data_IF_803512830589
#
_entry.id   IF_803512830589
#
_cell.length_a   1.000
_cell.length_b   1.000
_cell.length_c   1.000
_cell.angle_alpha   90.00
_cell.angle_beta   90.00
_cell.angle_gamma   90.00
#
_symmetry.space_group_name_H-M   'P 1'
#
loop_
_entity.id
_entity.type
_entity.pdbx_description
1 polymer ?
#
# COMPACT_ATOMS: atom_id res chain seq x y z
N UNK A 1 11.64 2.26 50.17
CA UNK A 1 10.98 3.36 49.26
C UNK A 1 12.38 2.91 48.12
N UNK A 2 11.64 2.48 47.22
CA UNK A 2 12.61 1.66 46.12
C UNK A 2 12.38 2.57 44.90
N UNK A 3 13.48 3.91 44.50
CA UNK A 3 13.58 4.29 43.36
C UNK A 3 13.55 3.56 42.23
N UNK A 4 12.60 3.50 41.90
CA UNK A 4 12.33 2.86 40.00
C UNK A 4 13.67 3.86 38.98
N UNK A 5 14.52 3.13 39.01
CA UNK A 5 15.46 3.52 38.00
C UNK A 5 14.64 3.86 36.75
N UNK A 6 14.51 4.78 36.56
CA UNK A 6 13.86 5.60 35.14
C UNK A 6 14.96 4.80 34.16
N UNK A 7 14.36 3.62 33.41
CA UNK A 7 15.38 2.86 31.91
C UNK A 7 15.23 4.31 31.40
N UNK A 8 16.97 4.84 30.85
CA UNK A 8 16.78 6.47 30.05
C UNK A 8 15.95 5.49 28.41
N UNK A 9 15.55 6.38 27.68
CA UNK A 9 14.73 6.38 27.09
C UNK A 9 15.81 5.89 25.32
N UNK A 10 15.39 5.33 24.45
CA UNK A 10 15.80 5.10 23.37
C UNK A 10 15.84 5.80 22.48
N UNK A 11 14.88 6.47 22.91
CA UNK A 11 14.50 7.62 21.42
C UNK A 11 14.97 9.15 21.37
N UNK A 12 15.78 9.06 20.77
CA UNK A 12 16.78 10.53 20.33
C UNK A 12 16.61 11.22 19.04
N UNK A 13 17.03 12.44 18.95
CA UNK A 13 17.49 13.09 17.70
C UNK A 13 17.56 12.26 16.73
N UNK A 14 18.57 11.34 16.90
CA UNK A 14 19.05 10.34 15.99
C UNK A 14 17.79 9.48 15.09
N UNK A 15 17.19 9.20 16.10
CA UNK A 15 16.00 8.17 16.00
C UNK A 15 15.14 8.80 14.80
N UNK A 16 14.79 10.27 15.04
CA UNK A 16 13.96 10.20 14.22
C UNK A 16 14.40 10.76 12.55
N UNK A 17 15.92 11.37 12.87
CA UNK A 17 16.73 11.42 11.37
C UNK A 17 16.80 9.70 10.72
N UNK A 18 16.63 8.92 11.40
CA UNK A 18 16.45 7.87 10.87
C UNK A 18 15.42 7.51 10.22
N UNK A 19 13.73 7.77 10.89
CA UNK A 19 12.93 7.59 10.30
C UNK A 19 12.65 8.07 9.32
N UNK A 20 13.17 9.74 9.49
CA UNK A 20 12.75 10.63 7.94
C UNK A 20 13.69 9.97 6.92
N UNK A 21 14.75 8.96 6.91
CA UNK A 21 15.86 8.74 5.94
C UNK A 21 14.99 7.65 5.49
N UNK A 22 14.35 7.06 6.54
CA UNK A 22 13.65 5.68 6.27
C UNK A 22 12.39 6.33 5.03
N UNK A 23 11.72 7.29 5.49
CA UNK A 23 10.59 7.56 4.93
C UNK A 23 10.97 8.40 3.00
N UNK A 24 12.14 9.01 3.35
CA UNK A 24 12.80 9.25 1.75
C UNK A 24 13.32 7.72 1.05
N UNK A 25 13.85 7.13 1.53
CA UNK A 25 13.59 5.66 0.99
C UNK A 25 13.24 4.92 0.46
N UNK A 26 11.97 4.92 1.07
CA UNK A 26 10.06 4.55 0.68
C UNK A 26 9.62 5.14 -0.10
N UNK A 27 9.98 6.23 0.24
CA UNK A 27 8.98 7.19 -1.01
C UNK A 27 9.59 7.66 -2.09
N UNK A 28 11.24 7.03 -2.67
CA UNK A 28 11.85 6.73 -3.76
C UNK A 28 11.06 5.48 -4.09
N UNK A 29 11.72 4.17 -3.58
CA UNK A 29 11.36 2.60 -3.78
C UNK A 29 9.96 2.69 -4.07
N UNK A 30 8.87 3.28 -3.51
CA UNK A 30 7.63 3.68 -4.70
C UNK A 30 7.23 4.31 -5.57
N UNK A 31 8.45 4.97 -6.15
CA UNK A 31 8.38 5.83 -7.24
C UNK A 31 8.19 4.38 -8.29
N UNK A 32 9.26 3.76 -8.45
CA UNK A 32 9.04 2.84 -9.33
C UNK A 32 7.99 2.34 -10.29
N UNK A 33 6.93 1.60 -9.51
CA UNK A 33 6.06 1.10 -9.88
C UNK A 33 4.80 2.22 -10.48
N UNK A 34 5.28 3.61 -10.32
CA UNK A 34 4.69 4.63 -10.83
C UNK A 34 4.87 5.07 -12.07
N UNK A 35 5.94 4.86 -12.67
CA UNK A 35 6.43 4.75 -13.85
C UNK A 35 5.44 3.73 -15.02
N UNK A 36 4.92 2.39 -14.41
CA UNK A 36 4.39 1.83 -15.46
C UNK A 36 2.74 2.41 -15.29
N UNK A 37 2.21 3.03 -14.51
CA UNK A 37 0.81 3.42 -14.40
C UNK A 37 1.05 4.84 -15.13
N UNK A 38 1.92 5.46 -15.02
CA UNK A 38 1.60 6.96 -16.22
C UNK A 38 1.88 6.69 -17.77
N UNK A 39 2.94 5.35 -17.77
CA UNK A 39 3.37 5.36 -19.17
C UNK A 39 2.34 3.92 -19.83
N UNK A 40 1.13 3.87 -18.99
CA UNK A 40 0.23 2.54 -19.52
C UNK A 40 0.37 2.63 -20.69
N UNK A 41 -0.76 3.55 -21.30
CA UNK A 41 -1.07 3.76 -22.83
C UNK A 41 0.39 3.57 -23.60
N UNK A 42 1.58 4.46 -23.61
CA UNK A 42 2.54 3.83 -24.47
C UNK A 42 3.23 2.43 -24.31
N UNK A 43 3.29 1.75 -23.46
CA UNK A 43 3.60 0.36 -22.90
C UNK A 43 2.63 -0.65 -23.47
N UNK A 44 1.56 -0.02 -23.47
CA UNK A 44 0.59 -1.19 -24.32
C UNK A 44 0.33 -1.45 -25.60
N UNK A 45 0.94 0.15 -26.55
CA UNK A 45 0.33 0.53 -27.63
C UNK A 45 1.98 -0.24 -28.25
N UNK A 46 3.47 -0.64 -27.65
CA UNK A 46 4.28 -1.55 -27.72
C UNK A 46 4.08 -2.90 -27.82
N UNK A 47 3.71 -3.25 -26.95
CA UNK A 47 3.61 -4.46 -26.79
C UNK A 47 2.33 -5.05 -26.78
N UNK A 48 1.16 -5.12 -27.87
CA UNK A 48 0.04 -5.97 -28.54
C UNK A 48 -1.05 -4.98 -28.50
N UNK A 49 -0.73 -3.67 -28.30
CA UNK A 49 -2.12 -3.01 -27.27
C UNK A 49 -3.05 -3.14 -26.63
N UNK A 50 -3.13 -3.69 -25.66
CA UNK A 50 -3.96 -4.28 -24.76
C UNK A 50 -3.52 -3.82 -23.39
N UNK A 51 -4.44 -2.70 -22.86
CA UNK A 51 -4.22 -2.30 -21.52
C UNK A 51 -3.90 -3.25 -20.47
N UNK A 52 -4.49 -4.20 -20.45
CA UNK A 52 -4.55 -5.40 -19.80
C UNK A 52 -2.72 -5.77 -19.22
N UNK A 53 -2.10 -5.76 -20.33
CA UNK A 53 -0.55 -5.94 -20.24
C UNK A 53 -0.16 -5.25 -19.21
N UNK A 54 0.47 -3.98 -19.04
CA UNK A 54 0.92 -2.68 -18.10
C UNK A 54 0.25 -3.06 -17.03
N UNK A 55 -1.21 -3.49 -17.07
CA UNK A 55 -1.73 -3.15 -15.91
C UNK A 55 -1.40 -4.57 -15.17
N UNK A 56 -1.47 -5.79 -15.76
CA UNK A 56 -0.98 -7.10 -15.21
C UNK A 56 0.42 -7.20 -14.48
N UNK A 57 1.29 -6.60 -14.89
CA UNK A 57 2.82 -5.84 -14.36
C UNK A 57 3.27 -5.33 -13.15
N UNK A 58 1.99 -4.29 -13.06
CA UNK A 58 1.24 -3.57 -11.77
C UNK A 58 1.15 -4.55 -10.71
N UNK A 59 0.23 -5.40 -11.37
CA UNK A 59 -0.52 -6.23 -10.34
C UNK A 59 0.22 -7.06 -10.08
N UNK A 60 1.37 -7.85 -10.85
CA UNK A 60 2.75 -8.86 -10.29
C UNK A 60 3.52 -8.14 -8.86
N UNK A 61 4.02 -6.70 -9.72
CA UNK A 61 4.39 -5.86 -8.71
C UNK A 61 4.31 -5.51 -7.04
N UNK A 62 2.49 -5.30 -6.89
CA UNK A 62 1.62 -5.74 -5.71
C UNK A 62 2.21 -6.74 -4.99
N UNK A 63 1.85 -7.80 -5.88
CA UNK A 63 1.89 -9.30 -5.08
C UNK A 63 3.07 -9.80 -5.00
N UNK A 64 4.24 -9.36 -5.83
CA UNK A 64 5.49 -9.21 -5.38
C UNK A 64 5.80 -8.65 -3.92
N UNK A 65 5.84 -7.15 -4.24
CA UNK A 65 5.37 -6.73 -2.37
C UNK A 65 5.27 -7.65 -1.57
N UNK A 66 4.20 -7.50 -1.75
CA UNK A 66 3.29 -8.37 -0.80
C UNK A 66 4.11 -9.73 -0.30
N UNK A 67 4.65 -10.54 -0.96
CA UNK A 67 5.28 -11.96 -1.17
C UNK A 67 6.28 -11.62 -0.56
N UNK A 68 6.88 -10.83 -1.17
CA UNK A 68 8.60 -10.45 -0.76
C UNK A 68 9.30 -9.87 0.30
N UNK A 69 7.82 -9.06 0.67
CA UNK A 69 7.90 -8.70 2.58
C UNK A 69 8.36 -9.44 3.36
N UNK A 70 7.34 -10.73 3.18
CA UNK A 70 7.48 -12.04 4.03
C UNK A 70 8.96 -12.42 4.21
N UNK A 71 9.93 -12.75 2.72
CA UNK A 71 10.71 -13.48 2.54
C UNK A 71 11.68 -12.88 2.95
N UNK A 72 12.01 -11.44 2.59
CA UNK A 72 13.11 -10.26 2.69
C UNK A 72 13.28 -9.94 4.55
N UNK A 73 11.71 -9.89 4.41
CA UNK A 73 11.66 -9.79 6.36
C UNK A 73 12.94 -10.75 6.89
N UNK A 74 12.82 -11.83 6.65
CA UNK A 74 13.89 -13.10 7.29
C UNK A 74 15.04 -12.91 6.46
N UNK A 75 15.57 -12.39 5.36
CA UNK A 75 16.40 -11.86 4.96
C UNK A 75 17.46 -10.74 5.68
N UNK A 76 16.79 -9.84 5.71
CA UNK A 76 17.13 -8.93 6.65
C UNK A 76 17.56 -9.26 7.89
N UNK A 77 16.99 -9.72 8.63
CA UNK A 77 17.29 -10.62 10.02
C UNK A 77 18.74 -10.68 10.28
N UNK A 78 18.89 -11.63 9.02
CA UNK A 78 20.42 -12.35 9.08
C UNK A 78 21.25 -11.66 8.19
N UNK A 79 21.00 -10.41 7.19
CA UNK A 79 22.03 -9.85 6.79
C UNK A 79 22.28 -8.70 6.96
N UNK A 80 21.23 -8.43 7.87
CA UNK A 80 20.75 -6.95 8.14
C UNK A 80 20.49 -5.83 7.38
N UNK A 81 19.57 -4.90 7.98
CA UNK A 81 18.11 -4.30 6.85
C UNK A 81 19.38 -3.66 5.51
N UNK A 82 20.45 -2.93 6.35
CA UNK A 82 21.45 -2.09 5.50
C UNK A 82 21.94 -2.59 4.50
N UNK A 83 22.00 -3.92 4.44
CA UNK A 83 22.02 -5.07 3.36
C UNK A 83 21.25 -5.27 2.38
N UNK A 84 20.42 -5.32 2.70
CA UNK A 84 18.41 -5.83 2.47
C UNK A 84 18.08 -4.54 1.48
N UNK A 85 18.00 -3.50 2.18
CA UNK A 85 17.87 -1.99 1.45
C UNK A 85 18.61 -1.63 -0.09
N UNK A 86 19.74 -1.96 0.61
CA UNK A 86 21.11 -1.64 -0.68
C UNK A 86 20.68 -2.68 -1.83
N UNK A 87 20.98 -4.15 -1.52
CA UNK A 87 20.10 -4.89 -2.38
C UNK A 87 18.61 -4.26 -3.22
N UNK A 88 18.01 -4.13 -2.41
CA UNK A 88 16.70 -3.98 -3.22
C UNK A 88 16.21 -2.55 -3.70
N UNK A 89 17.40 -1.60 -3.39
CA UNK A 89 17.78 -0.75 -4.88
C UNK A 89 18.11 -0.93 -5.98
N UNK A 90 19.24 -2.02 -5.81
CA UNK A 90 20.02 -2.21 -6.88
C UNK A 90 18.85 -3.55 -7.60
N UNK A 91 17.92 -4.15 -6.83
CA UNK A 91 17.12 -5.13 -7.76
C UNK A 91 15.81 -4.24 -8.68
N UNK A 92 15.70 -2.96 -7.96
CA UNK A 92 14.53 -2.05 -8.47
C UNK A 92 15.55 -1.74 -10.02
N UNK A 93 16.57 -1.45 -10.13
CA UNK A 93 17.76 -0.63 -11.37
C UNK A 93 17.06 -1.71 -12.23
N UNK A 94 17.68 -3.07 -11.84
CA UNK A 94 17.78 -4.22 -12.24
C UNK A 94 16.66 -4.39 -13.07
N UNK A 95 15.80 -4.17 -12.80
CA UNK A 95 13.81 -4.58 -13.06
C UNK A 95 13.53 -3.75 -13.72
N UNK A 96 13.52 -2.82 -13.36
CA UNK A 96 13.52 -1.66 -14.33
C UNK A 96 14.50 -1.71 -15.81
N UNK A 97 15.77 -1.65 -15.43
CA UNK A 97 16.29 -2.21 -17.17
C UNK A 97 15.72 -3.34 -17.57
N UNK A 98 15.25 -4.34 -17.47
CA UNK A 98 14.89 -5.76 -17.58
C UNK A 98 13.35 -5.02 -17.98
N UNK A 99 12.53 -4.14 -17.81
CA UNK A 99 11.35 -4.00 -17.71
C UNK A 99 11.36 -3.14 -19.47
N UNK A 100 12.39 -2.38 -19.90
CA UNK A 100 12.54 -1.97 -20.88
C UNK A 100 13.02 -2.64 -22.37
N UNK A 101 12.85 -4.00 -22.10
CA UNK A 101 13.45 -5.25 -22.92
C UNK A 101 12.40 -5.25 -24.40
N UNK A 102 11.59 -5.00 -24.06
CA UNK A 102 10.48 -5.03 -25.65
C UNK A 102 10.06 -6.19 -25.23
N UNK A 103 9.89 -6.90 -24.36
CA UNK A 103 9.06 -8.37 -24.56
C UNK A 103 8.31 -8.30 -23.08
N UNK A 104 6.73 -8.47 -23.46
CA UNK A 104 5.93 -8.80 -22.37
C UNK A 104 6.26 -9.80 -21.27
N UNK A 105 7.30 -10.59 -21.26
CA UNK A 105 7.43 -11.38 -20.38
C UNK A 105 8.97 -10.42 -19.30
N UNK A 106 9.47 -9.80 -20.14
CA UNK A 106 10.45 -8.68 -19.53
C UNK A 106 9.84 -7.83 -18.65
N UNK A 107 8.71 -7.58 -19.10
CA UNK A 107 8.14 -6.55 -18.48
C UNK A 107 7.29 -7.00 -17.35
N UNK A 108 7.18 -8.59 -17.12
CA UNK A 108 6.45 -9.01 -15.97
C UNK A 108 7.23 -9.36 -14.75
N UNK A 109 8.71 -9.97 -15.47
CA UNK A 109 9.75 -10.52 -14.30
C UNK A 109 10.02 -9.14 -13.68
N UNK A 110 10.49 -8.40 -14.38
CA UNK A 110 10.85 -7.15 -14.00
C UNK A 110 9.91 -6.45 -13.11
N UNK A 111 8.86 -6.07 -13.33
CA UNK A 111 7.69 -5.71 -12.07
C UNK A 111 7.65 -6.46 -10.96
N UNK A 112 7.05 -8.10 -11.31
CA UNK A 112 7.05 -8.69 -10.36
C UNK A 112 7.78 -8.96 -9.50
N UNK A 113 9.48 -9.70 -10.38
CA UNK A 113 10.15 -10.15 -9.11
C UNK A 113 11.30 -9.39 -8.93
N UNK A 114 11.25 -8.26 -9.34
CA UNK A 114 12.64 -7.28 -9.33
C UNK A 114 12.09 -6.07 -8.40
N UNK A 115 11.52 -5.52 -9.29
CA UNK A 115 10.51 -4.14 -8.91
C UNK A 115 9.73 -4.34 -7.23
N UNK A 116 9.30 -5.63 -7.65
CA UNK A 116 7.77 -5.91 -6.27
C UNK A 116 8.78 -6.69 -5.00
N UNK A 117 9.19 -7.76 -5.84
CA UNK A 117 9.30 -8.93 -4.42
C UNK A 117 11.04 -8.62 -4.03
N UNK A 118 11.83 -8.41 -4.72
CA UNK A 118 13.26 -8.17 -3.88
C UNK A 118 13.38 -6.64 -3.92
N UNK A 119 12.73 -6.04 -4.35
CA UNK A 119 13.32 -4.57 -4.40
C UNK A 119 11.91 -3.32 -3.52
N UNK A 120 11.10 -3.26 -3.61
CA UNK A 120 10.63 -2.85 -2.42
C UNK A 120 9.42 -3.82 -1.52
N UNK A 121 9.40 -4.89 -1.34
CA UNK A 121 8.72 -5.98 -0.59
C UNK A 121 10.10 -6.21 0.25
N UNK A 122 11.53 -6.02 -0.07
CA UNK A 122 12.71 -6.17 0.14
C UNK A 122 13.08 -5.05 1.42
N UNK A 123 12.42 -3.95 1.07
CA UNK A 123 12.73 -2.80 1.83
C UNK A 123 11.47 -2.19 3.14
N UNK A 124 10.53 -2.23 2.78
CA UNK A 124 9.08 -2.11 3.17
C UNK A 124 8.84 -2.83 3.98
N UNK A 125 8.86 -4.11 4.50
CA UNK A 125 8.39 -4.67 5.73
C UNK A 125 9.76 -4.83 6.78
N UNK A 126 11.24 -5.04 6.59
CA UNK A 126 12.19 -4.75 7.21
C UNK A 126 12.37 -3.51 8.05
N UNK A 127 12.29 -2.40 7.14
CA UNK A 127 11.77 -0.81 8.21
C UNK A 127 11.06 -0.89 9.21
N UNK A 128 9.98 -1.40 9.06
CA UNK A 128 9.00 -1.93 9.94
C UNK A 128 9.36 -2.21 11.30
N UNK A 129 9.93 -3.43 11.63
CA UNK A 129 10.92 -3.76 12.49
C UNK A 129 12.30 -3.01 12.78
N UNK A 130 13.20 -2.43 11.40
CA UNK A 130 13.97 -1.83 12.06
C UNK A 130 13.77 -0.34 12.90
N UNK A 131 12.90 0.53 12.30
CA UNK A 131 11.96 1.63 12.81
C UNK A 131 11.76 1.37 14.58
N UNK A 132 10.98 0.27 14.59
CA UNK A 132 9.99 -0.30 15.80
C UNK A 132 11.15 -0.37 16.57
N UNK A 133 12.23 -0.77 16.20
CA UNK A 133 13.47 -0.59 17.70
C UNK A 133 14.24 0.63 17.97
N UNK A 134 14.09 1.74 17.41
CA UNK A 134 14.64 2.49 17.59
C UNK A 134 13.84 3.89 18.43
N UNK A 135 12.38 3.29 18.69
CA UNK A 135 11.52 4.46 19.65
C UNK A 135 10.62 3.08 20.79
N UNK A 136 10.78 3.67 21.79
CA UNK A 136 10.17 2.98 22.52
C UNK A 136 9.06 3.81 22.96
N UNK A 137 8.88 5.50 22.83
CA UNK A 137 7.45 6.21 23.65
C UNK A 137 6.66 6.53 22.55
N UNK A 138 7.16 7.00 21.08
CA UNK A 138 6.35 7.22 19.99
C UNK A 138 6.64 6.69 18.56
N UNK A 139 6.69 5.06 18.75
CA UNK A 139 6.60 3.74 17.90
C UNK A 139 5.84 3.86 17.12
N UNK A 140 4.36 4.24 17.75
CA UNK A 140 3.04 4.69 16.80
C UNK A 140 3.78 5.74 15.38
N UNK A 141 3.87 6.65 16.41
CA UNK A 141 3.97 7.87 15.61
C UNK A 141 5.37 8.02 14.35
N UNK A 142 6.21 7.23 14.84
CA UNK A 142 7.67 7.35 13.70
C UNK A 142 6.63 5.61 12.91
N UNK A 143 6.38 4.61 13.08
CA UNK A 143 5.89 3.63 11.85
C UNK A 143 4.27 4.38 11.11
N UNK A 144 3.77 5.42 11.76
CA UNK A 144 2.55 5.75 10.81
C UNK A 144 3.54 6.72 9.62
N UNK A 145 4.50 7.48 10.16
CA UNK A 145 5.34 8.24 9.15
C UNK A 145 5.81 7.84 8.09
N UNK A 146 6.56 6.53 8.23
CA UNK A 146 7.21 5.19 7.56
C UNK A 146 6.34 4.96 6.51
N UNK A 147 5.17 4.43 6.83
CA UNK A 147 4.41 3.95 6.18
C UNK A 147 3.44 5.35 5.40
N UNK A 148 4.10 6.14 5.46
CA UNK A 148 3.23 7.05 4.08
C UNK A 148 4.21 7.30 3.06
N UNK A 149 5.16 7.09 2.59
CA UNK A 149 6.59 6.72 2.23
C UNK A 149 5.11 6.77 0.79
N UNK A 150 4.44 5.64 0.89
CA UNK A 150 3.83 5.23 -0.29
C UNK A 150 3.14 6.42 -1.10
N UNK A 151 2.45 7.42 -0.16
CA UNK A 151 1.17 8.07 -0.52
C UNK A 151 2.37 9.03 -1.23
N UNK A 152 3.18 9.58 0.16
CA UNK A 152 4.11 10.79 -0.90
C UNK A 152 4.61 10.14 -1.97
N UNK A 153 5.17 9.08 -2.40
CA UNK A 153 5.50 8.63 -3.77
C UNK A 153 4.50 8.70 -4.70
N UNK A 154 3.36 8.87 -4.46
CA UNK A 154 2.14 8.32 -5.32
C UNK A 154 1.68 10.02 -5.82
N UNK A 155 1.78 11.02 -4.51
CA UNK A 155 1.56 12.08 -4.90
C UNK A 155 2.88 12.84 -5.80
N UNK A 156 3.64 12.60 -5.10
CA UNK A 156 5.50 13.61 -6.02
C UNK A 156 5.79 12.99 -7.46
N UNK A 157 5.38 11.78 -7.54
CA UNK A 157 6.18 11.00 -8.88
C UNK A 157 5.37 11.04 -10.33
N UNK A 158 3.93 10.76 -10.02
CA UNK A 158 3.35 10.85 -11.28
C UNK A 158 3.48 12.13 -12.57
N UNK A 159 3.49 13.52 -11.89
CA UNK A 159 3.96 14.46 -12.45
C UNK A 159 5.38 15.02 -12.80
N UNK A 160 6.10 14.10 -12.39
CA UNK A 160 7.63 13.65 -12.58
C UNK A 160 7.50 13.36 -13.69
N UNK A 161 7.58 11.99 -13.24
CA UNK A 161 7.32 11.31 -14.50
C UNK A 161 6.54 11.39 -15.88
N UNK A 162 5.56 11.82 -15.92
CA UNK A 162 5.15 12.86 -17.01
C UNK A 162 5.80 13.16 -17.70
N UNK A 163 6.19 14.38 -17.01
CA UNK A 163 7.55 14.97 -18.10
C UNK A 163 8.52 14.01 -18.79
N UNK A 164 8.98 13.36 -17.55
CA UNK A 164 10.04 12.51 -17.81
C UNK A 164 9.91 11.34 -19.23
N UNK A 165 8.52 11.20 -19.18
CA UNK A 165 8.07 10.16 -20.08
C UNK A 165 7.76 10.89 -21.26
N UNK A 166 7.00 12.09 -21.58
CA UNK A 166 6.62 12.99 -22.61
C UNK A 166 8.60 13.60 -23.31
N UNK A 167 8.78 13.50 -22.55
CA UNK A 167 10.08 14.13 -23.05
C UNK A 167 11.75 12.38 -23.76
N UNK A 168 11.61 12.21 -22.68
CA UNK A 168 12.95 10.71 -23.14
C UNK A 168 12.35 9.47 -23.09
N UNK A 169 10.90 9.43 -23.62
CA UNK A 169 9.78 7.99 -23.38
C UNK A 169 10.43 7.38 -22.24
N UNK A 170 9.32 6.18 -22.44
CA UNK A 170 8.86 5.55 -21.03
C UNK A 170 10.37 4.48 -20.70
N UNK A 171 11.15 4.26 -21.34
CA UNK A 171 11.84 2.96 -21.35
C UNK A 171 13.10 4.03 -20.82
N UNK A 172 13.68 5.14 -21.39
CA UNK A 172 14.98 5.61 -20.41
C UNK A 172 14.30 6.28 -19.50
N UNK A 173 12.84 6.91 -18.80
CA UNK A 173 12.62 7.08 -17.65
C UNK A 173 12.85 6.17 -16.61
N UNK A 174 12.82 4.94 -17.37
CA UNK A 174 13.07 3.86 -16.03
C UNK A 174 14.21 3.41 -16.00
N UNK A 175 15.14 3.50 -16.84
CA UNK A 175 16.66 3.34 -16.47
C UNK A 175 16.96 4.80 -15.78
N UNK A 176 16.99 5.87 -16.46
CA UNK A 176 17.49 6.67 -15.33
C UNK A 176 16.97 6.57 -13.98
N UNK A 177 15.59 6.46 -13.69
CA UNK A 177 15.11 6.19 -12.66
C UNK A 177 15.40 5.74 -11.61
N UNK A 178 15.79 4.01 -12.40
CA UNK A 178 16.59 2.97 -11.69
C UNK A 178 17.42 3.42 -11.33
N UNK A 179 18.61 4.34 -12.09
CA UNK A 179 20.09 4.47 -11.43
C UNK A 179 20.13 5.70 -10.56
N UNK A 180 18.81 6.76 -10.47
CA UNK A 180 18.90 7.64 -9.42
C UNK A 180 18.38 6.78 -8.52
N UNK A 181 17.69 6.32 -8.18
CA UNK A 181 17.72 5.20 -7.28
C UNK A 181 18.79 4.81 -6.11
N UNK A 182 19.36 4.08 -7.07
CA UNK A 182 20.63 3.06 -7.10
C UNK A 182 21.35 4.28 -6.22
N UNK A 183 21.58 5.67 -6.71
CA UNK A 183 22.85 6.76 -6.24
C UNK A 183 22.13 7.58 -5.14
N UNK A 184 21.25 7.41 -5.04
CA UNK A 184 20.79 7.98 -3.55
C UNK A 184 20.04 7.03 -2.63
N UNK A 185 19.56 6.02 -2.66
CA UNK A 185 19.64 5.37 -1.38
C UNK A 185 20.99 4.53 -1.13
N UNK A 186 21.49 3.77 -2.09
CA UNK A 186 22.94 3.61 -1.53
C UNK A 186 23.45 4.13 -0.29
N UNK A 187 24.15 5.68 -1.08
CA UNK A 187 24.77 6.47 0.25
C UNK A 187 23.64 6.57 1.27
N UNK A 188 22.59 6.74 1.01
CA UNK A 188 21.87 6.96 2.25
C UNK A 188 21.44 5.84 3.04
N UNK A 189 21.46 4.71 2.91
CA UNK A 189 21.40 3.41 3.48
C UNK A 189 22.44 3.27 4.09
N UNK A 190 24.25 3.52 3.22
CA UNK A 190 25.01 3.12 3.96
C UNK A 190 25.81 4.47 5.44
N UNK A 191 25.13 5.37 4.78
CA UNK A 191 25.35 6.22 5.88
C UNK A 191 24.49 6.69 7.04
N UNK A 192 23.43 5.94 6.99
CA UNK A 192 22.36 6.70 8.05
C UNK A 192 21.25 4.69 8.73
N UNK A 193 21.31 4.31 7.88
CA UNK A 193 21.62 2.69 8.56
C UNK A 193 22.50 2.33 9.14
N UNK A 194 22.48 2.62 10.73
CA UNK A 194 23.22 1.86 11.41
C UNK A 194 22.76 1.01 12.76
N UNK A 195 23.40 -0.16 12.98
CA UNK A 195 22.34 -0.95 14.17
C UNK A 195 22.17 -0.09 15.36
N UNK A 196 20.57 -0.57 14.87
CA UNK A 196 19.55 0.17 16.22
C UNK A 196 20.02 -0.26 17.51
N UNK A 197 19.87 0.27 18.59
CA UNK A 197 20.42 0.11 19.73
C UNK A 197 19.76 -0.99 20.40
N UNK A 198 20.54 -1.88 21.19
CA UNK A 198 20.51 -3.06 21.72
C UNK A 198 19.23 -2.90 23.24
N UNK A 199 17.90 -3.07 22.52
CA UNK A 199 17.06 -3.32 23.59
C UNK A 199 17.38 -4.12 24.57
N UNK A 200 17.47 -3.98 25.60
CA UNK A 200 17.21 -5.31 26.90
C UNK A 200 16.10 -6.30 26.86
N UNK A 201 15.88 -7.64 25.95
CA UNK A 201 15.08 -8.45 25.84
C UNK A 201 13.96 -7.86 27.31
N UNK A 202 13.07 -7.34 27.29
CA UNK A 202 11.90 -7.57 27.59
C UNK A 202 11.02 -8.94 27.02
N UNK A 203 11.77 -9.88 27.95
CA UNK A 203 10.55 -10.73 28.04
C UNK A 203 9.06 -10.45 28.25
N UNK A 204 8.51 -9.93 27.38
CA UNK A 204 6.98 -9.76 28.03
C UNK A 204 6.54 -10.87 27.65
N UNK A 205 6.17 -11.35 28.82
CA UNK A 205 4.99 -12.15 28.93
C UNK A 205 4.54 -13.33 28.16
N UNK A 206 4.49 -14.30 27.70
CA UNK A 206 4.70 -15.32 27.42
C UNK A 206 2.92 -15.71 28.48
N UNK A 207 2.49 -14.62 28.55
CA UNK A 207 0.89 -15.23 28.92
C UNK A 207 0.14 -15.84 27.84
N UNK A 208 0.51 -17.21 27.84
CA UNK A 208 -0.38 -18.38 27.18
C UNK A 208 -2.06 -18.12 27.80
N UNK A 209 -2.12 -17.12 27.40
CA UNK A 209 -4.05 -16.60 27.51
C UNK A 209 -4.50 -17.95 26.26
N UNK A 210 -5.09 -19.03 26.37
CA UNK A 210 -5.37 -19.70 25.48
C UNK A 210 -6.48 -19.26 24.66
N UNK A 211 -6.34 -19.09 23.28
CA UNK A 211 -7.17 -18.28 22.55
C UNK A 211 -8.26 -18.75 22.74
N UNK A 212 -9.21 -17.72 22.63
CA UNK A 212 -10.58 -17.93 22.93
C UNK A 212 -11.32 -18.52 21.77
N UNK A 213 -11.82 -19.65 21.82
CA UNK A 213 -12.82 -20.68 21.14
C UNK A 213 -13.67 -20.13 20.37
N UNK A 214 -14.05 -18.84 20.59
CA UNK A 214 -14.96 -18.39 19.26
C UNK A 214 -14.65 -16.56 19.62
N UNK A 215 -14.76 -16.04 18.00
CA UNK A 215 -14.19 -14.71 18.51
C UNK A 215 -15.99 -14.10 17.62
N UNK A 216 -16.66 -12.95 18.52
CA UNK A 216 -17.77 -12.96 18.64
C UNK A 216 -18.74 -13.82 18.37
N UNK A 217 -18.59 -14.98 18.58
CA UNK A 217 -19.49 -16.60 19.35
C UNK A 217 -19.38 -17.17 17.83
N UNK A 218 -18.52 -16.86 17.11
CA UNK A 218 -18.13 -17.66 15.78
C UNK A 218 -17.19 -18.17 16.04
N UNK A 219 -16.44 -19.30 14.95
CA UNK A 219 -14.67 -20.00 14.92
C UNK A 219 -13.72 -18.72 15.09
N UNK A 220 -12.61 -18.40 15.23
CA UNK A 220 -11.70 -17.98 14.77
C UNK A 220 -11.31 -17.66 13.40
N UNK A 221 -11.25 -18.70 12.70
CA UNK A 221 -10.80 -18.80 11.20
C UNK A 221 -11.92 -18.41 10.37
N UNK A 222 -13.00 -18.65 10.69
CA UNK A 222 -14.09 -18.18 10.08
C UNK A 222 -14.51 -16.56 9.94
N UNK A 223 -14.11 -15.45 10.99
CA UNK A 223 -13.79 -14.68 11.25
C UNK A 223 -12.92 -13.51 10.63
N UNK A 224 -11.63 -14.23 10.82
CA UNK A 224 -10.84 -14.13 10.07
C UNK A 224 -10.72 -14.21 8.61
N UNK A 225 -11.24 -15.37 7.97
CA UNK A 225 -11.85 -15.62 6.51
C UNK A 225 -12.52 -14.74 6.20
N UNK A 226 -13.95 -13.97 6.63
CA UNK A 226 -14.11 -12.97 6.47
C UNK A 226 -13.77 -11.70 6.09
N UNK A 227 -12.76 -11.15 7.17
CA UNK A 227 -11.94 -10.12 7.58
C UNK A 227 -11.29 -9.91 6.14
N UNK A 228 -10.53 -11.12 5.93
CA UNK A 228 -9.43 -11.46 4.63
C UNK A 228 -10.25 -11.30 3.69
N UNK A 229 -11.53 -11.97 3.38
CA UNK A 229 -12.38 -11.81 1.93
C UNK A 229 -12.42 -10.11 1.57
N UNK A 230 -13.63 -9.63 2.83
CA UNK A 230 -13.69 -8.07 2.71
C UNK A 230 -12.53 -7.45 2.56
N UNK A 231 -11.05 -7.10 3.02
CA UNK A 231 -9.81 -7.05 2.59
C UNK A 231 -9.61 -7.06 1.38
N UNK A 232 -9.67 -8.02 0.39
CA UNK A 232 -9.58 -8.06 -1.14
C UNK A 232 -10.75 -7.32 -1.32
N UNK A 233 -12.09 -7.58 -1.50
CA UNK A 233 -13.44 -6.49 -2.39
C UNK A 233 -12.88 -5.34 -2.13
N UNK A 234 -12.70 -5.38 -0.87
CA UNK A 234 -12.29 -3.51 -0.75
C UNK A 234 -11.03 -3.21 -1.47
N UNK A 235 -10.28 -4.21 -1.56
CA UNK A 235 -9.01 -3.27 -1.92
C UNK A 235 -9.07 -3.35 -3.90
N UNK A 236 -10.00 -4.22 -4.11
CA UNK A 236 -10.28 -4.09 -5.63
C UNK A 236 -10.43 -2.71 -6.08
N UNK A 237 -11.71 -2.28 -5.91
CA UNK A 237 -11.82 -0.43 -6.30
C UNK A 237 -11.11 0.32 -5.80
N UNK A 238 -10.09 -0.04 -5.10
CA UNK A 238 -9.12 1.37 -4.78
C UNK A 238 -7.93 0.95 -5.54
N UNK A 239 -7.67 0.28 -6.42
CA UNK A 239 -6.62 0.34 -6.95
C UNK A 239 -7.02 0.62 -8.92
N UNK A 240 -8.34 0.30 -8.81
CA UNK A 240 -8.84 0.95 -10.26
C UNK A 240 -8.43 2.59 -10.91
N UNK A 241 -9.30 3.36 -9.66
CA UNK A 241 -8.44 4.91 -10.04
C UNK A 241 -7.18 4.90 -9.91
N UNK A 242 -6.56 4.69 -9.02
CA UNK A 242 -4.98 4.35 -8.72
C UNK A 242 -3.92 4.15 -9.95
N UNK A 243 -4.56 3.13 -10.68
CA UNK A 243 -3.98 2.41 -12.12
C UNK A 243 -3.87 2.88 -13.22
N UNK A 244 -5.72 3.71 -13.53
CA UNK A 244 -6.11 3.65 -14.45
C UNK A 244 -6.49 5.55 -14.51
N UNK A 245 -6.53 6.15 -13.28
CA UNK A 245 -6.88 7.22 -13.91
C UNK A 245 -5.92 8.27 -15.02
N UNK A 246 -4.82 8.05 -15.17
CA UNK A 246 -4.30 9.21 -16.06
C UNK A 246 -4.57 8.46 -17.64
N UNK A 247 -4.80 7.38 -17.79
CA UNK A 247 -5.23 7.06 -18.70
C UNK A 247 -6.52 7.03 -19.29
N UNK A 248 -7.80 6.67 -18.06
CA UNK A 248 -8.84 7.70 -18.47
C UNK A 248 -9.22 8.85 -19.04
N UNK A 249 -8.41 9.92 -17.93
CA UNK A 249 -8.28 11.25 -18.36
C UNK A 249 -7.84 11.75 -19.70
N UNK A 250 -6.59 10.61 -20.27
CA UNK A 250 -5.95 11.47 -21.58
C UNK A 250 -7.30 10.51 -23.17
N UNK A 251 -8.12 9.20 -22.08
CA UNK A 251 -9.08 8.89 -23.09
C UNK A 251 -10.12 10.30 -23.69
N UNK A 252 -10.35 10.81 -22.37
CA UNK A 252 -11.46 11.97 -22.30
C UNK A 252 -11.20 13.04 -23.49
N UNK A 253 -10.08 13.11 -23.38
CA UNK A 253 -9.32 14.03 -24.77
C UNK A 253 -8.33 15.16 -23.25
N UNK A 254 -8.44 15.07 -22.08
CA UNK A 254 -7.92 15.88 -21.34
C UNK A 254 -6.48 15.83 -21.20
N UNK A 255 -5.80 17.20 -20.75
CA UNK A 255 -3.98 16.68 -21.40
C UNK A 255 -3.65 15.70 -20.23
N UNK A 256 -2.47 15.09 -20.68
CA UNK A 256 -1.60 13.93 -19.52
C UNK A 256 -1.40 14.28 -18.14
N UNK A 257 -0.67 15.60 -18.62
CA UNK A 257 -0.32 16.42 -17.32
C UNK A 257 -1.32 16.21 -16.57
N UNK A 258 -2.38 16.63 -16.65
CA UNK A 258 -3.85 17.04 -15.29
C UNK A 258 -4.25 15.47 -15.12
N UNK A 259 -3.99 14.50 -16.26
CA UNK A 259 -4.29 12.86 -15.78
C UNK A 259 -2.94 12.36 -13.87
N UNK A 260 -1.96 13.22 -14.63
CA UNK A 260 -0.66 12.87 -13.54
C UNK A 260 -1.08 13.46 -12.01
N UNK A 261 -1.51 14.73 -12.56
CA UNK A 261 -1.93 15.52 -11.51
C UNK A 261 -2.99 15.29 -10.23
N UNK A 262 -4.25 14.46 -11.29
CA UNK A 262 -5.47 14.13 -10.45
C UNK A 262 -4.74 12.76 -9.63
N UNK A 263 -4.42 12.20 -10.00
CA UNK A 263 -3.72 10.44 -9.25
C UNK A 263 -2.67 11.42 -8.27
N UNK A 264 -1.92 13.02 -7.99
CA UNK A 264 -1.37 13.03 -6.91
C UNK A 264 -2.24 13.50 -6.11
N UNK A 265 -3.28 14.49 -6.57
CA UNK A 265 -4.10 15.28 -5.75
C UNK A 265 -4.78 13.66 -5.25
N UNK A 266 -5.38 12.90 -5.89
CA UNK A 266 -5.72 11.06 -4.89
C UNK A 266 -4.98 10.98 -4.11
N UNK A 267 -3.74 11.10 -3.76
CA UNK A 267 -2.67 10.00 -3.38
C UNK A 267 -2.36 11.21 -1.74
N UNK A 268 -2.24 12.26 -2.37
CA UNK A 268 -1.67 13.52 -1.71
C UNK A 268 -3.12 13.61 -0.50
N UNK A 269 -4.00 13.98 -0.85
CA UNK A 269 -5.16 13.81 0.06
C UNK A 269 -5.38 12.58 0.78
N UNK A 270 -5.46 11.44 0.52
CA UNK A 270 -4.95 10.60 1.12
C UNK A 270 -4.20 10.25 2.45
N UNK A 271 -3.09 11.12 2.02
CA UNK A 271 -1.92 11.14 2.95
C UNK A 271 -2.32 11.76 4.23
N UNK A 272 -3.10 13.20 4.07
CA UNK A 272 -3.56 14.12 5.12
C UNK A 272 -4.93 13.35 5.75
N UNK A 273 -5.26 12.76 4.66
CA UNK A 273 -7.14 11.87 5.60
C UNK A 273 -6.85 10.82 6.65
N UNK A 274 -5.56 9.93 5.93
CA UNK A 274 -4.70 9.06 6.56
C UNK A 274 -4.85 9.28 8.46
N UNK A 275 -4.64 10.60 8.84
CA UNK A 275 -4.22 11.00 9.87
C UNK A 275 -5.79 11.20 10.74
N UNK A 276 -6.76 11.71 9.86
CA UNK A 276 -7.87 11.83 10.31
C UNK A 276 -8.50 10.51 10.70
N UNK A 277 -8.41 10.01 9.67
CA UNK A 277 -9.05 7.92 10.14
C UNK A 277 -8.61 7.16 11.50
N UNK A 278 -7.35 7.68 11.34
CA UNK A 278 -6.49 6.85 12.50
C UNK A 278 -7.10 8.02 13.83
N UNK A 279 -7.56 9.18 14.42
CA UNK A 279 -8.26 9.43 15.21
C UNK A 279 -9.82 9.30 15.25
N UNK A 280 -10.18 8.70 13.94
CA UNK A 280 -11.77 8.18 14.16
C UNK A 280 -11.51 6.54 14.48
N UNK A 281 -10.77 6.17 14.01
CA UNK A 281 -10.70 4.76 14.45
C UNK A 281 -10.00 4.04 15.65
N UNK A 282 -9.48 5.33 16.40
CA UNK A 282 -8.94 5.41 18.16
C UNK A 282 -10.36 5.05 18.88
N UNK A 283 -11.64 6.15 18.31
CA UNK A 283 -12.85 6.48 18.67
C UNK A 283 -14.19 5.30 18.36
N UNK A 284 -13.88 4.79 17.18
CA UNK A 284 -15.15 4.13 16.78
C UNK A 284 -14.94 2.72 16.66
N UNK A 285 -13.24 2.01 17.00
CA UNK A 285 -12.84 0.85 16.85
C UNK A 285 -12.38 0.21 15.10
N UNK A 286 -11.91 -0.58 14.91
CA UNK A 286 -11.57 -1.22 13.67
C UNK A 286 -12.94 -1.14 12.71
N UNK A 287 -13.72 -2.27 12.64
CA UNK A 287 -14.40 -2.31 12.20
C UNK A 287 -15.77 -1.46 12.19
N UNK A 288 -16.00 -0.87 12.39
CA UNK A 288 -17.02 0.51 11.83
C UNK A 288 -16.35 1.85 11.36
N UNK A 289 -14.71 1.89 11.76
CA UNK A 289 -13.96 2.27 10.60
C UNK A 289 -13.95 2.04 9.41
N UNK A 290 -13.68 0.54 9.00
CA UNK A 290 -13.68 0.21 7.52
C UNK A 290 -15.07 0.62 7.25
N UNK A 291 -16.40 -0.10 7.58
CA UNK A 291 -17.49 0.40 7.36
C UNK A 291 -18.32 1.56 6.59
N UNK A 292 -17.57 2.43 7.95
CA UNK A 292 -17.22 4.42 7.63
C UNK A 292 -17.06 4.43 6.13
N UNK A 293 -15.58 3.94 5.99
CA UNK A 293 -14.88 4.21 4.63
C UNK A 293 -15.00 3.41 4.03
N UNK A 294 -15.90 2.65 3.98
CA UNK A 294 -15.83 1.76 2.78
C UNK A 294 -17.38 2.53 2.06
N UNK A 295 -17.95 3.13 2.82
CA UNK A 295 -19.28 3.88 2.67
C UNK A 295 -18.95 4.94 1.51
N UNK A 296 -17.50 5.38 2.17
CA UNK A 296 -17.34 6.78 1.44
C UNK A 296 -16.50 6.47 -0.27
N UNK A 297 -15.60 5.33 0.18
CA UNK A 297 -14.97 4.64 -1.03
C UNK A 297 -16.11 4.37 -2.09
N UNK A 298 -17.03 3.62 -1.97
CA UNK A 298 -18.03 3.06 -2.90
C UNK A 298 -18.87 4.58 -3.43
N UNK A 299 -19.49 5.79 -3.06
CA UNK A 299 -20.08 7.11 -3.11
C UNK A 299 -19.05 7.56 -4.45
N UNK A 300 -17.84 7.65 -3.91
CA UNK A 300 -16.60 8.37 -4.54
C UNK A 300 -16.33 7.31 -6.18
N UNK A 301 -16.49 6.07 -6.02
CA UNK A 301 -16.28 5.14 -7.16
C UNK A 301 -17.39 5.35 -7.80
N UNK A 302 -18.43 5.42 -7.64
CA UNK A 302 -19.69 5.42 -8.26
C UNK A 302 -19.43 6.56 -8.72
N UNK A 303 -19.01 8.17 -8.16
CA UNK A 303 -18.82 9.20 -8.91
C UNK A 303 -18.06 9.30 -10.24
N UNK A 304 -16.79 8.46 -10.29
CA UNK A 304 -16.34 7.94 -11.45
C UNK A 304 -16.93 7.61 -12.59
N UNK A 305 -17.89 6.91 -12.26
CA UNK A 305 -18.49 6.25 -13.60
C UNK A 305 -19.12 7.90 -14.61
N UNK A 306 -19.66 8.54 -13.93
CA UNK A 306 -20.64 9.66 -14.61
C UNK A 306 -19.94 10.69 -14.31
N UNK A 307 -18.37 11.00 -13.95
CA UNK A 307 -17.79 11.91 -13.86
C UNK A 307 -17.20 12.21 -15.35
N UNK A 308 -17.17 12.90 -16.18
CA UNK A 308 -15.97 13.12 -17.48
C UNK A 308 -15.30 14.23 -17.64
N UNK A 309 -15.63 15.38 -16.96
CA UNK A 309 -15.64 16.77 -16.99
C UNK A 309 -13.62 16.39 -16.09
N UNK A 310 -12.88 17.76 -16.25
CA UNK A 310 -11.90 17.68 -15.90
C UNK A 310 -12.06 18.10 -14.25
N UNK A 311 -12.99 19.45 -14.01
CA UNK A 311 -12.55 19.59 -12.81
C UNK A 311 -13.49 18.69 -11.56
N UNK A 312 -14.41 18.23 -12.03
CA UNK A 312 -15.14 16.70 -11.35
C UNK A 312 -14.53 15.68 -11.61
N UNK A 313 -13.29 15.55 -11.91
CA UNK A 313 -12.71 14.46 -12.19
C UNK A 313 -11.76 14.46 -11.21
N UNK A 314 -11.25 16.26 -10.75
CA UNK A 314 -10.31 16.67 -9.30
C UNK A 314 -10.78 16.64 -8.54
N UNK A 315 -12.43 16.98 -8.37
CA UNK A 315 -12.88 16.76 -6.86
C UNK A 315 -13.02 15.22 -6.94
N UNK A 316 -13.59 14.29 -7.55
CA UNK A 316 -13.81 13.08 -7.76
C UNK A 316 -12.29 11.87 -7.12
N UNK A 317 -11.44 12.57 -7.68
CA UNK A 317 -10.43 12.25 -6.99
C UNK A 317 -9.76 12.54 -5.57
N UNK A 318 -9.88 13.81 -5.39
CA UNK A 318 -9.68 14.56 -4.21
C UNK A 318 -10.31 13.79 -2.66
N UNK A 319 -11.94 12.97 -3.37
CA UNK A 319 -12.66 12.60 -2.63
C UNK A 319 -12.74 11.42 -2.53
N UNK A 320 -12.28 10.81 -3.24
CA UNK A 320 -11.76 9.26 -3.36
C UNK A 320 -10.33 9.18 -2.62
N UNK A 321 -9.46 9.96 -2.43
CA UNK A 321 -8.18 9.96 -1.75
C UNK A 321 -8.67 9.98 -0.14
N UNK A 322 -9.74 11.30 0.26
CA UNK A 322 -10.23 11.48 1.67
C UNK A 322 -10.92 9.70 2.52
N UNK A 323 -11.71 9.59 0.99
CA UNK A 323 -12.66 8.23 1.69
C UNK A 323 -11.43 7.06 2.15
N UNK A 324 -10.68 6.52 1.29
CA UNK A 324 -10.44 5.33 1.68
C UNK A 324 -8.68 5.33 2.28
N UNK A 325 -8.13 6.27 2.74
CA UNK A 325 -6.63 5.50 3.04
C UNK A 325 -6.76 5.07 4.41
N UNK A 326 -7.62 5.07 5.34
CA UNK A 326 -7.60 4.98 6.82
C UNK A 326 -8.53 3.48 6.67
N UNK A 327 -8.39 2.72 5.62
CA UNK A 327 -9.60 1.47 5.46
C UNK A 327 -8.72 -0.02 5.50
N UNK A 328 -7.39 0.49 5.31
CA UNK A 328 -6.12 -0.69 5.62
C UNK A 328 -5.97 -0.87 6.84
N UNK A 329 -5.21 0.63 7.60
CA UNK A 329 -4.99 0.47 9.11
C UNK A 329 -6.25 0.24 10.00
N UNK A 330 -7.67 0.35 9.99
CA UNK A 330 -8.41 0.16 10.42
C UNK A 330 -8.89 -1.65 10.46
N UNK A 331 -8.55 -2.12 9.30
CA UNK A 331 -8.61 -3.64 9.24
C UNK A 331 -7.30 -4.12 10.13
N UNK A 332 -6.36 -3.06 10.28
CA UNK A 332 -5.21 -4.22 11.25
C UNK A 332 -5.44 -3.55 12.58
N UNK A 333 -6.20 -2.78 12.67
CA UNK A 333 -6.74 -2.32 14.25
C UNK A 333 -7.93 -3.94 14.42
N UNK A 334 -9.13 -3.42 13.54
CA UNK A 334 -9.90 -4.85 13.81
C UNK A 334 -9.46 -6.15 14.10
N UNK A 335 -8.15 -6.68 13.59
CA UNK A 335 -7.80 -7.93 14.04
C UNK A 335 -6.82 -7.67 15.22
N UNK A 336 -6.19 -6.24 15.89
CA UNK A 336 -5.24 -6.10 17.27
C UNK A 336 -6.90 -6.41 18.45
N UNK A 337 -7.72 -6.18 17.96
CA UNK A 337 -9.47 -5.79 19.10
C UNK A 337 -10.00 -6.91 19.07
N UNK A 338 -9.60 -7.95 17.71
CA UNK A 338 -11.06 -9.07 17.74
C UNK A 338 -9.69 -10.82 18.38
N UNK A 339 -8.87 -10.41 18.08
CA UNK A 339 -7.71 -11.88 18.17
C UNK A 339 -6.57 -11.38 18.79
N UNK A 340 -6.34 -12.54 19.86
CA UNK A 340 -5.06 -12.26 20.96
C UNK A 340 -3.96 -11.87 20.17
N UNK A 341 -3.07 -11.23 20.74
CA UNK A 341 -1.62 -10.77 20.50
C UNK A 341 -0.72 -11.15 19.97
N UNK A 342 -1.09 -12.55 20.69
CA UNK A 342 0.16 -13.17 20.25
C UNK A 342 -0.11 -14.09 19.01
N UNK A 343 -1.50 -13.57 18.38
CA UNK A 343 -1.59 -14.03 16.68
C UNK A 343 -1.84 -13.20 15.33
N UNK A 344 -1.86 -11.62 16.31
CA UNK A 344 -0.97 -11.24 15.30
C UNK A 344 0.23 -10.56 14.49
N UNK A 345 1.13 -11.41 14.87
CA UNK A 345 2.80 -11.86 13.92
C UNK A 345 2.10 -12.52 12.68
N UNK A 346 1.30 -13.40 12.44
CA UNK A 346 0.77 -13.85 11.13
C UNK A 346 -0.67 -13.36 10.93
N UNK A 347 -1.88 -13.16 11.67
CA UNK A 347 -2.70 -12.78 11.24
C UNK A 347 -2.34 -10.98 10.29
N UNK A 348 -2.06 -10.17 11.12
CA UNK A 348 -1.66 -8.90 9.87
C UNK A 348 -0.65 -9.63 8.81
N UNK A 349 -0.22 -10.05 8.91
CA UNK A 349 0.93 -10.21 7.03
C UNK A 349 -0.13 -10.65 6.51
N UNK A 350 -1.37 -11.98 7.36
CA UNK A 350 -1.56 -12.66 5.83
C UNK A 350 -2.87 -11.58 5.68
N UNK A 351 -3.26 -10.61 6.25
CA UNK A 351 -4.49 -9.66 5.49
C UNK A 351 -3.83 -9.19 4.71
N UNK A 352 -2.39 -8.22 5.15
CA UNK A 352 -2.10 -7.46 4.33
C UNK A 352 -1.79 -7.71 2.66
N UNK A 353 -1.41 -9.41 2.58
CA UNK A 353 -1.22 -10.48 1.93
C UNK A 353 -2.61 -10.59 0.72
N UNK A 354 -3.92 -9.87 1.35
CA UNK A 354 -5.23 -10.24 0.78
C UNK A 354 -5.34 -9.13 0.58
N UNK A 355 -4.62 -8.02 1.13
CA UNK A 355 -5.15 -6.22 0.55
C UNK A 355 -4.30 -6.50 -0.63
N UNK A 356 -3.64 -6.90 -0.48
CA UNK A 356 -2.06 -6.46 -1.76
C UNK A 356 -2.42 -7.26 -2.91
N UNK A 357 -3.26 -8.62 -2.98
CA UNK A 357 -4.02 -9.67 -3.63
C UNK A 357 -5.40 -8.86 -4.76
N UNK A 358 -6.31 -8.36 -3.46
CA UNK A 358 -6.94 -7.39 -3.84
C UNK A 358 -6.36 -5.96 -4.68
N UNK A 359 -6.03 -5.53 -4.40
CA UNK A 359 -4.95 -4.11 -5.28
C UNK A 359 -4.52 -4.69 -6.34
N UNK A 360 -3.65 -6.06 -6.61
CA UNK A 360 -3.71 -6.29 -7.68
C UNK A 360 -4.32 -7.10 -8.58
N UNK A 361 -5.17 -7.81 -8.27
CA UNK A 361 -6.86 -8.24 -9.01
C UNK A 361 -7.49 -6.65 -9.11
N UNK A 362 -7.99 -5.96 -9.16
CA UNK A 362 -8.38 -4.21 -9.26
C UNK A 362 -7.85 -3.92 -10.10
N UNK A 363 -6.52 -3.66 -10.51
CA UNK A 363 -5.59 -3.23 -11.36
C UNK A 363 -5.73 -3.75 -12.82
N UNK A 364 -5.75 -4.85 -12.26
CA UNK A 364 -5.58 -6.29 -14.07
C UNK A 364 -6.67 -5.97 -14.20
N UNK A 365 -8.19 -5.61 -13.28
CA UNK A 365 -9.51 -6.68 -14.24
C UNK A 365 -9.93 -5.24 -14.30
N UNK A 366 -9.54 -4.15 -14.34
CA UNK A 366 -9.84 -2.95 -14.75
C UNK A 366 -9.20 -2.63 -16.13
N UNK A 367 -7.75 -2.85 -16.66
CA UNK A 367 -7.35 -3.19 -17.88
C UNK A 367 -7.73 -3.85 -18.59
N UNK A 368 -8.47 -5.68 -17.85
CA UNK A 368 -8.95 -6.31 -18.88
C UNK A 368 -10.58 -5.80 -19.39
N UNK A 369 -11.15 -5.46 -18.41
CA UNK A 369 -12.50 -4.87 -18.66
C UNK A 369 -12.51 -3.47 -19.95
N UNK A 370 -11.70 -2.71 -19.68
CA UNK A 370 -10.84 -1.97 -20.55
C UNK A 370 -11.09 -2.47 -22.19
N UNK A 371 -9.77 -3.30 -22.49
CA UNK A 371 -9.97 -4.15 -23.68
C UNK A 371 -11.00 -4.73 -24.26
N UNK A 372 -11.85 -4.86 -23.52
CA UNK A 372 -13.09 -5.92 -23.76
C UNK A 372 -14.12 -4.86 -24.05
N UNK A 373 -14.72 -3.89 -23.52
CA UNK A 373 -15.29 -2.93 -23.57
C UNK A 373 -15.13 -1.57 -24.61
N UNK A 374 -13.78 -1.46 -24.12
CA UNK A 374 -13.13 -0.17 -24.83
C UNK A 374 -13.66 0.88 -23.72
N UNK A 375 -14.24 0.93 -22.49
CA UNK A 375 -14.40 1.96 -21.59
C UNK A 375 -14.17 1.19 -20.23
N UNK A 376 -14.04 2.82 -19.49
CA UNK A 376 -13.81 2.38 -18.14
C UNK A 376 -15.28 2.47 -17.61
N UNK A 377 -15.81 2.81 -17.75
CA UNK A 377 -17.56 2.71 -16.91
C UNK A 377 -17.73 0.69 -16.26
N UNK A 378 -17.54 0.20 -17.15
CA UNK A 378 -17.63 -1.44 -16.57
C UNK A 378 -16.54 -1.48 -15.69
N UNK A 379 -15.21 -0.97 -15.51
CA UNK A 379 -14.82 -1.49 -14.41
C UNK A 379 -14.78 -0.88 -13.06
N UNK A 380 -15.36 0.08 -13.52
CA UNK A 380 -15.65 0.86 -11.75
C UNK A 380 -16.78 0.31 -11.82
N UNK A 381 -17.86 0.04 -12.66
CA UNK A 381 -19.11 -1.00 -11.91
C UNK A 381 -18.68 -2.33 -11.57
N UNK A 382 -18.01 -3.14 -11.62
CA UNK A 382 -17.67 -4.11 -10.94
C UNK A 382 -16.41 -3.52 -9.66
N UNK A 383 -15.54 -2.46 -9.78
CA UNK A 383 -15.34 -1.83 -8.48
C UNK A 383 -16.39 -1.81 -7.08
N UNK A 384 -17.48 -0.51 -7.53
CA UNK A 384 -18.59 -0.51 -7.06
C UNK A 384 -19.21 -2.13 -6.58
N UNK A 385 -19.57 -2.85 -7.29
CA UNK A 385 -19.88 -4.52 -6.97
C UNK A 385 -19.27 -4.83 -5.81
N UNK A 386 -17.89 -5.11 -6.19
CA UNK A 386 -16.66 -5.58 -4.93
C UNK A 386 -17.07 -4.59 -4.13
N UNK A 387 -16.98 -3.64 -3.59
CA UNK A 387 -17.09 -2.49 -3.05
C UNK A 387 -18.48 -3.29 -2.02
N UNK A 388 -19.87 -3.17 -2.79
CA UNK A 388 -20.87 -3.60 -1.92
C UNK A 388 -20.82 -5.19 -1.05
N UNK A 389 -19.77 -5.85 -1.90
CA UNK A 389 -19.58 -7.59 -1.67
C UNK A 389 -19.01 -6.70 0.24
N UNK A 390 -17.93 -6.51 -0.17
CA UNK A 390 -17.05 -5.71 1.30
C UNK A 390 -17.94 -5.14 2.26
N UNK A 391 -19.24 -4.20 1.86
CA UNK A 391 -19.91 -3.28 3.05
C UNK A 391 -20.75 -4.44 3.50
N UNK A 392 -21.83 -5.69 2.78
CA UNK A 392 -21.91 -6.67 2.94
C UNK A 392 -21.46 -7.18 4.57
N UNK A 393 -20.26 -7.86 4.03
CA UNK A 393 -19.46 -8.42 4.84
C UNK A 393 -19.17 -7.93 6.34
N UNK A 394 -18.37 -6.42 6.11
CA UNK A 394 -18.35 -5.57 7.37
C UNK A 394 -19.47 -5.63 7.86
N UNK A 395 -20.39 -5.15 7.16
CA UNK A 395 -21.94 -4.92 7.95
C UNK A 395 -21.96 -5.67 8.76
N UNK A 396 -22.13 -6.94 8.54
CA UNK A 396 -22.65 -8.25 8.83
C UNK A 396 -21.85 -8.36 10.57
N UNK A 397 -20.54 -7.90 10.20
CA UNK A 397 -19.48 -8.80 11.22
C UNK A 397 -19.63 -7.02 12.35
N UNK A 398 -20.10 -5.99 12.03
CA UNK A 398 -20.17 -4.84 12.64
C UNK A 398 -21.74 -5.09 13.29
N UNK A 399 -22.63 -5.99 13.25
CA UNK A 399 -24.02 -6.20 13.24
C UNK A 399 -24.13 -7.04 15.05
N UNK A 400 -23.15 -8.13 13.93
CA UNK A 400 -22.72 -9.32 14.75
C UNK A 400 -22.34 -8.93 16.78
N UNK A 401 -20.81 -8.13 16.17
CA UNK A 401 -20.31 -7.21 17.10
C UNK A 401 -21.35 -6.84 18.09
N UNK A 402 -22.22 -5.76 17.77
CA UNK A 402 -22.92 -4.67 18.70
C UNK A 402 -23.84 -5.65 19.19
N UNK A 403 -24.63 -6.96 18.06
CA UNK A 403 -25.80 -7.90 18.90
C UNK A 403 -25.30 -8.49 20.15
N UNK A 404 -24.47 -9.16 20.21
CA UNK A 404 -23.13 -9.16 21.61
C UNK A 404 -22.98 -8.71 22.57
N UNK A 405 -22.52 -7.21 21.78
CA UNK A 405 -22.29 -6.45 23.32
C UNK A 405 -23.55 -6.00 23.99
N UNK A 406 -24.40 -5.93 23.27
CA UNK A 406 -26.10 -5.80 23.76
C UNK A 406 -26.62 -7.25 24.38
N UNK A 407 -26.22 -8.06 24.37
CA UNK A 407 -26.08 -9.54 25.08
C UNK A 407 -25.31 -9.67 26.74
N UNK A 408 -24.58 -9.07 26.72
CA UNK A 408 -23.39 -8.89 28.02
C UNK A 408 -23.97 -7.68 28.60
N UNK A 409 -24.70 -6.91 28.18
CA UNK A 409 -24.56 -5.45 28.75
C UNK A 409 -25.99 -5.80 29.42
#
# INVERSE_FOLDING_TARGET
MHERMAVPSVETRSSWTVATVVLVILALSFGAPWITIIALKPIAAELGGLRSVPALATALAWTGFGAGGIVMGYVAERAGVRTTVILGAVMICVGLALSTGGKTWQLYVGQGLFVGFLGVGGMNAPFYVYVSRWFDRRRGSALALISSGAYVAGALWPPIFERAVAYAGWRQTMLYYGLFEVIVIVPLAAVFLRSPPELPLRLGALGALSAPNTVMGWPPSLVFGLIGAASIFCCIPMAMPQAHLPALCSDLGILVSHGAAMLSVLLGTAFVSRQFWGWVADRMGGLNTVLTGSIFQILAMAAFMFTQDEIGLFTVSAAFGLGFAGIIPAYVLAIRELFPAAEAYWRIPALLLCSGSGMALGGWIAGALYDHFGTYAPAFAAGVAANAVNLAIVGALVLRQRSRAARLA
#
